data_IF_360274906206
#
_entry.id   IF_360274906206
#
_cell.length_a   1.000
_cell.length_b   1.000
_cell.length_c   1.000
_cell.angle_alpha   90.00
_cell.angle_beta   90.00
_cell.angle_gamma   90.00
#
_symmetry.space_group_name_H-M   'P 1'
#
loop_
_entity.id
_entity.type
_entity.pdbx_description
1 polymer ?
#
# COMPACT_ATOMS: atom_id res chain seq x y z
N UNK A 1 27.30 -14.34 -19.01
CA UNK A 1 27.59 -14.10 -17.59
C UNK A 1 26.16 -14.28 -16.78
N UNK A 2 25.48 -13.37 -17.60
CA UNK A 2 23.73 -13.53 -17.63
C UNK A 2 23.08 -14.58 -17.73
N UNK A 3 23.42 -15.68 -18.28
CA UNK A 3 22.84 -17.16 -18.33
C UNK A 3 23.34 -17.96 -16.94
N UNK A 4 24.83 -17.70 -16.34
CA UNK A 4 24.81 -18.16 -15.47
C UNK A 4 24.38 -18.04 -14.46
N UNK A 5 24.24 -16.44 -13.85
CA UNK A 5 23.79 -15.90 -13.29
C UNK A 5 21.98 -16.07 -12.91
N UNK A 6 21.36 -16.34 -14.03
CA UNK A 6 19.64 -16.82 -14.39
C UNK A 6 19.48 -18.23 -13.74
N UNK A 7 20.33 -19.36 -14.35
CA UNK A 7 20.65 -20.39 -13.94
C UNK A 7 21.32 -20.96 -12.52
N UNK A 8 21.82 -19.99 -11.69
CA UNK A 8 21.75 -20.31 -10.46
C UNK A 8 20.97 -19.32 -9.54
N UNK A 9 20.33 -18.36 -9.72
CA UNK A 9 19.04 -18.04 -8.80
C UNK A 9 17.58 -18.81 -8.87
N UNK A 10 17.59 -19.65 -10.75
CA UNK A 10 16.43 -20.47 -10.54
C UNK A 10 16.76 -22.00 -9.54
N UNK A 11 18.10 -22.29 -9.51
CA UNK A 11 18.43 -23.38 -8.79
C UNK A 11 18.08 -22.80 -7.18
N UNK A 12 18.56 -21.80 -6.69
CA UNK A 12 18.63 -21.36 -5.35
C UNK A 12 17.03 -21.01 -5.11
N UNK A 13 16.22 -20.51 -6.42
CA UNK A 13 14.90 -20.38 -5.57
C UNK A 13 14.41 -21.65 -5.40
N UNK A 14 14.56 -22.91 -6.50
CA UNK A 14 14.10 -24.46 -6.76
C UNK A 14 14.33 -25.06 -4.78
N UNK A 15 15.65 -25.04 -5.19
CA UNK A 15 16.35 -25.59 -3.60
C UNK A 15 15.06 -24.87 -2.41
N UNK A 16 15.23 -23.57 -2.21
CA UNK A 16 13.76 -22.72 -1.37
C UNK A 16 12.82 -23.03 -1.28
N UNK A 17 12.11 -24.35 -2.08
CA UNK A 17 10.49 -24.37 -2.53
C UNK A 17 9.68 -23.50 -2.98
N UNK A 18 10.67 -22.59 -3.46
CA UNK A 18 9.75 -21.65 -4.28
C UNK A 18 8.76 -21.98 -5.49
N UNK A 19 7.53 -21.31 -5.71
CA UNK A 19 6.73 -21.88 -6.55
C UNK A 19 7.20 -21.71 -8.18
N UNK A 20 6.99 -22.68 -8.73
CA UNK A 20 7.08 -22.78 -10.04
C UNK A 20 7.00 -21.62 -11.13
N UNK A 21 5.93 -21.14 -10.79
CA UNK A 21 5.25 -19.78 -11.68
C UNK A 21 5.82 -18.83 -11.39
N UNK A 22 6.13 -18.48 -9.99
CA UNK A 22 7.28 -17.58 -9.02
C UNK A 22 8.50 -17.89 -10.03
N UNK A 23 9.11 -18.70 -9.96
CA UNK A 23 9.87 -18.88 -10.98
C UNK A 23 10.52 -18.21 -11.91
N UNK A 24 9.34 -18.45 -13.42
CA UNK A 24 9.24 -18.70 -14.48
C UNK A 24 9.02 -16.66 -14.41
N UNK A 25 7.98 -16.33 -13.53
CA UNK A 25 7.89 -15.15 -13.51
C UNK A 25 9.17 -14.08 -13.17
N UNK A 26 10.31 -14.53 -12.30
CA UNK A 26 11.24 -14.24 -11.81
C UNK A 26 12.34 -13.85 -13.27
N UNK A 27 12.48 -15.66 -13.99
CA UNK A 27 13.13 -15.49 -15.10
C UNK A 27 12.38 -14.61 -16.30
N UNK A 28 11.33 -13.94 -16.18
CA UNK A 28 10.73 -12.86 -17.20
C UNK A 28 11.40 -11.82 -16.62
N UNK A 29 11.57 -11.33 -15.79
CA UNK A 29 11.86 -10.34 -15.52
C UNK A 29 13.61 -9.87 -15.30
N UNK A 30 14.32 -11.02 -14.59
CA UNK A 30 15.68 -11.02 -15.02
C UNK A 30 16.10 -10.76 -16.24
N UNK A 31 15.72 -10.99 -17.44
CA UNK A 31 15.88 -10.90 -18.96
C UNK A 31 15.55 -9.51 -19.25
N UNK A 32 14.35 -8.83 -18.32
CA UNK A 32 13.99 -7.28 -18.67
C UNK A 32 15.17 -6.48 -18.15
N UNK A 33 15.51 -6.95 -16.96
CA UNK A 33 16.23 -6.20 -16.47
C UNK A 33 18.35 -6.43 -17.33
N UNK A 34 18.17 -7.42 -17.34
CA UNK A 34 19.08 -7.84 -18.49
C UNK A 34 19.43 -7.38 -19.39
N UNK A 35 18.50 -6.57 -20.30
CA UNK A 35 18.11 -6.23 -20.98
C UNK A 35 18.28 -4.61 -21.25
N UNK A 36 18.72 -4.14 -19.84
CA UNK A 36 18.33 -2.61 -19.38
C UNK A 36 17.45 -1.43 -19.34
N UNK A 37 15.93 -2.41 -19.37
CA UNK A 37 14.78 -1.76 -19.40
C UNK A 37 14.83 -1.17 -18.68
N UNK A 38 14.31 0.16 -18.70
CA UNK A 38 14.13 1.14 -17.38
C UNK A 38 13.04 1.35 -16.80
N UNK A 39 11.54 1.20 -17.77
CA UNK A 39 10.51 1.31 -17.63
C UNK A 39 9.73 2.61 -17.52
N UNK A 40 10.68 3.77 -17.79
CA UNK A 40 10.33 5.05 -18.33
C UNK A 40 8.99 5.17 -19.07
N UNK A 41 8.12 6.25 -19.01
CA UNK A 41 6.79 6.60 -19.81
C UNK A 41 6.92 7.62 -20.25
N UNK A 42 7.17 8.35 -21.23
CA UNK A 42 7.34 9.70 -21.62
C UNK A 42 6.06 9.94 -21.54
N UNK A 43 5.69 11.64 -21.24
CA UNK A 43 4.70 12.35 -21.38
C UNK A 43 4.22 12.62 -23.01
N UNK A 44 5.06 12.29 -23.91
CA UNK A 44 4.83 12.62 -25.58
C UNK A 44 3.66 11.25 -26.08
N UNK A 45 3.81 9.97 -25.07
CA UNK A 45 3.22 8.39 -25.46
C UNK A 45 1.80 8.11 -24.25
N UNK A 46 1.53 9.48 -23.39
CA UNK A 46 0.32 9.39 -22.60
C UNK A 46 -0.63 10.44 -22.83
N UNK A 47 -1.97 10.45 -22.76
CA UNK A 47 -2.80 11.65 -22.33
C UNK A 47 -3.16 11.66 -21.30
N UNK A 48 -4.07 12.43 -20.47
CA UNK A 48 -4.41 12.52 -19.73
C UNK A 48 -5.60 11.83 -19.14
N UNK A 49 -6.31 11.17 -18.30
CA UNK A 49 -7.06 10.21 -18.34
C UNK A 49 -8.14 10.99 -17.11
N UNK A 50 -9.61 10.94 -17.87
CA UNK A 50 -10.33 11.26 -17.04
C UNK A 50 -11.48 9.90 -16.39
N UNK A 51 -12.22 10.43 -15.46
CA UNK A 51 -12.72 9.11 -14.83
C UNK A 51 -14.27 9.76 -14.30
N UNK A 52 -15.49 8.55 -13.94
CA UNK A 52 -16.21 8.86 -13.31
C UNK A 52 -15.85 8.95 -12.01
N UNK A 53 -16.86 10.08 -11.19
CA UNK A 53 -16.86 10.15 -9.60
C UNK A 53 -17.84 8.99 -9.22
N UNK A 54 -17.62 8.69 -7.92
CA UNK A 54 -18.75 7.47 -7.10
C UNK A 54 -19.37 8.46 -6.70
N UNK A 55 -19.53 9.54 -6.37
CA UNK A 55 -20.27 9.95 -5.89
C UNK A 55 -21.96 11.00 -7.23
N UNK A 56 -21.08 10.68 -8.41
CA UNK A 56 -22.07 10.76 -9.31
C UNK A 56 -22.73 9.25 -9.99
N UNK A 57 -22.41 8.03 -9.41
CA UNK A 57 -22.58 6.82 -9.71
C UNK A 57 -23.82 6.58 -8.23
N UNK A 58 -25.03 6.19 -8.82
CA UNK A 58 -26.13 5.76 -8.51
C UNK A 58 -26.01 4.02 -8.41
N UNK A 59 -26.17 3.32 -7.54
CA UNK A 59 -26.07 1.97 -7.33
C UNK A 59 -27.30 1.42 -5.85
N UNK A 60 -28.49 0.83 -6.51
CA UNK A 60 -29.68 0.20 -5.70
C UNK A 60 -28.95 -0.28 -4.61
N UNK A 61 -29.29 0.09 -3.32
CA UNK A 61 -28.89 -0.67 -1.79
C UNK A 61 -28.65 -2.16 -2.16
N UNK A 62 -29.55 -3.11 -2.18
CA UNK A 62 -29.72 -4.15 -3.01
C UNK A 62 -28.94 -4.57 -3.65
N UNK A 63 -28.55 -3.64 -4.84
CA UNK A 63 -27.17 -4.50 -5.51
C UNK A 63 -26.07 -4.14 -4.73
N UNK A 64 -25.86 -3.52 -4.34
CA UNK A 64 -24.66 -2.69 -3.42
C UNK A 64 -24.33 -3.58 -2.47
N UNK A 65 -25.57 -4.26 -1.54
CA UNK A 65 -25.63 -5.26 -0.40
C UNK A 65 -25.26 -6.41 -1.28
N UNK A 66 -25.36 -7.29 -2.41
CA UNK A 66 -25.50 -8.26 -3.05
C UNK A 66 -24.25 -8.20 -3.64
N UNK A 67 -23.33 -7.69 -4.29
CA UNK A 67 -22.05 -7.19 -4.56
C UNK A 67 -20.85 -7.70 -3.64
N UNK A 68 -21.43 -6.35 -2.59
CA UNK A 68 -20.37 -6.43 -1.43
C UNK A 68 -20.54 -8.24 -0.88
N UNK A 69 -21.38 -9.01 -0.86
CA UNK A 69 -21.66 -10.48 -0.15
C UNK A 69 -20.67 -11.12 -1.13
N UNK A 70 -20.63 -10.99 -2.41
CA UNK A 70 -19.89 -11.46 -3.23
C UNK A 70 -18.60 -11.37 -3.48
N UNK A 71 -17.78 -10.18 -2.34
CA UNK A 71 -16.76 -9.47 -2.03
C UNK A 71 -15.49 -10.50 -1.38
N UNK A 72 -14.78 -10.45 -2.09
CA UNK A 72 -13.22 -10.97 -0.68
C UNK A 72 -12.28 -9.59 -0.50
N UNK A 73 -11.71 -9.90 0.77
CA UNK A 73 -11.27 -8.97 0.98
C UNK A 73 -9.60 -9.25 0.82
N UNK A 74 -8.45 -8.55 0.04
CA UNK A 74 -7.22 -9.02 0.63
C UNK A 74 -6.45 -7.80 1.33
N UNK A 75 -5.73 -7.78 1.87
CA UNK A 75 -4.98 -6.82 2.88
C UNK A 75 -3.57 -7.25 2.31
N UNK A 76 -2.98 -5.92 1.72
CA UNK A 76 -1.52 -6.57 1.54
C UNK A 76 -1.02 -6.06 2.78
N UNK A 77 0.02 -6.89 3.34
CA UNK A 77 0.62 -7.66 4.69
C UNK A 77 2.25 -7.76 4.88
N UNK A 78 2.45 -7.96 3.42
CA UNK A 78 3.91 -8.31 3.24
C UNK A 78 4.93 -7.59 3.71
N UNK A 79 5.01 -6.22 3.59
CA UNK A 79 5.85 -5.06 4.63
C UNK A 79 6.56 -4.49 6.17
N UNK A 80 7.50 -4.98 6.32
CA UNK A 80 8.28 -3.98 7.39
C UNK A 80 7.81 -2.64 7.74
N UNK A 81 7.79 -2.60 8.68
CA UNK A 81 7.86 -0.71 9.61
C UNK A 81 9.07 0.07 9.22
N UNK A 82 10.29 -1.01 8.68
CA UNK A 82 11.94 -0.22 8.93
C UNK A 82 12.15 0.58 8.96
N UNK A 83 11.03 1.55 7.85
CA UNK A 83 11.37 2.90 7.60
C UNK A 83 11.31 3.90 9.24
N UNK A 84 10.34 2.74 9.57
CA UNK A 84 10.08 3.80 11.23
C UNK A 84 10.32 2.81 12.28
N UNK A 85 11.49 2.09 11.93
CA UNK A 85 12.35 1.11 12.88
C UNK A 85 11.84 0.19 13.73
N UNK A 86 10.02 -0.20 13.03
CA UNK A 86 9.71 -1.59 13.25
C UNK A 86 10.50 -3.06 12.51
N UNK A 87 10.67 -3.77 13.76
CA UNK A 87 11.61 -4.85 13.14
C UNK A 87 9.71 -6.45 12.52
N UNK A 88 8.82 -5.96 12.72
CA UNK A 88 7.68 -6.67 12.88
C UNK A 88 6.89 -6.14 11.40
N UNK A 89 5.24 -6.81 11.20
CA UNK A 89 4.87 -6.31 10.27
C UNK A 89 4.07 -4.52 10.37
N UNK A 90 4.00 -4.12 9.94
CA UNK A 90 3.96 -2.50 9.69
C UNK A 90 2.20 -1.96 10.21
N UNK A 91 1.59 -3.41 9.90
CA UNK A 91 -0.23 -3.16 10.57
C UNK A 91 -0.15 -3.55 11.72
N UNK A 92 1.01 -3.82 12.42
CA UNK A 92 0.94 -3.93 14.37
C UNK A 92 1.47 -2.67 15.21
N UNK A 93 1.58 -2.15 13.95
CA UNK A 93 1.51 -0.37 14.46
C UNK A 93 0.39 0.19 14.96
N UNK A 94 -0.01 0.86 16.54
CA UNK A 94 -0.45 1.18 16.96
C UNK A 94 -0.79 2.86 16.47
N UNK A 95 -1.80 2.77 16.34
CA UNK A 95 -2.61 3.79 15.79
C UNK A 95 -3.27 5.13 16.28
N UNK A 96 -4.05 4.22 17.20
CA UNK A 96 -5.53 4.79 17.69
C UNK A 96 -5.96 4.34 18.86
N UNK A 97 -6.46 4.34 20.04
CA UNK A 97 -7.03 4.02 21.21
C UNK A 97 -6.46 2.37 21.56
N UNK A 98 -5.17 2.57 21.30
CA UNK A 98 -4.71 1.19 21.99
C UNK A 98 -4.61 -0.05 20.83
N UNK A 99 -5.20 0.67 19.21
CA UNK A 99 -6.03 -0.52 18.26
C UNK A 99 -4.53 -0.40 17.04
N UNK A 100 -3.67 -1.67 17.11
CA UNK A 100 -3.30 -1.68 15.53
C UNK A 100 -4.15 -1.08 14.57
N UNK A 101 -3.17 -1.38 13.53
CA UNK A 101 -3.91 -0.90 12.09
C UNK A 101 -4.64 -2.40 11.42
N UNK A 102 -3.99 -3.78 11.91
CA UNK A 102 -4.85 -4.55 12.01
C UNK A 102 -5.81 -4.98 12.80
N UNK A 103 -5.71 -4.47 14.42
CA UNK A 103 -7.00 -4.27 14.74
C UNK A 103 -8.10 -3.57 14.50
N UNK A 104 -8.16 -2.47 13.74
CA UNK A 104 -8.63 -1.80 12.97
C UNK A 104 -9.54 -2.59 11.77
N UNK A 105 -8.85 -2.95 10.86
CA UNK A 105 -9.49 -3.71 9.53
C UNK A 105 -10.06 -4.99 10.45
N UNK A 106 -9.62 -5.76 11.08
CA UNK A 106 -10.76 -6.89 11.33
C UNK A 106 -11.98 -6.44 12.04
N UNK A 107 -11.89 -5.14 13.00
CA UNK A 107 -13.08 -5.12 12.90
C UNK A 107 -14.07 -4.10 12.38
N UNK A 108 -13.29 -3.69 11.29
CA UNK A 108 -14.50 -2.94 10.15
C UNK A 108 -14.81 -3.92 9.09
N UNK A 109 -14.18 -4.96 8.98
CA UNK A 109 -15.02 -6.23 8.53
C UNK A 109 -16.04 -6.86 8.79
N UNK A 110 -15.50 -7.13 10.28
CA UNK A 110 -16.63 -7.23 11.64
C UNK A 110 -17.70 -6.46 11.67
N UNK A 111 -17.50 -5.90 11.64
CA UNK A 111 -18.86 -4.80 11.61
C UNK A 111 -19.67 -4.42 10.16
N UNK A 112 -18.84 -4.36 8.81
CA UNK A 112 -19.52 -5.00 7.38
C UNK A 112 -20.43 -6.31 7.79
N UNK A 113 -20.18 -6.80 7.74
CA UNK A 113 -20.35 -8.36 7.74
C UNK A 113 -22.09 -8.32 8.87
N UNK A 114 -21.80 -7.72 9.74
CA UNK A 114 -22.96 -7.85 10.50
C UNK A 114 -23.92 -6.50 9.89
N UNK A 115 -23.43 -5.97 9.38
CA UNK A 115 -24.22 -4.74 9.16
C UNK A 115 -24.99 -5.21 7.62
N UNK A 116 -24.72 -5.71 6.62
CA UNK A 116 -24.77 -7.09 5.39
C UNK A 116 -25.52 -8.05 5.38
N UNK A 117 -24.80 -8.58 6.37
CA UNK A 117 -25.25 -10.19 6.60
C UNK A 117 -24.66 -10.97 5.22
N UNK A 118 -23.33 -10.62 5.07
CA UNK A 118 -22.38 -10.94 4.61
C UNK A 118 -21.25 -11.94 5.05
N UNK A 119 -20.71 -12.49 4.01
CA UNK A 119 -19.45 -13.10 4.66
C UNK A 119 -18.16 -12.65 4.50
N UNK A 120 -18.13 -11.52 3.51
CA UNK A 120 -16.66 -10.83 3.53
C UNK A 120 -15.51 -11.37 3.93
N UNK A 121 -14.74 -12.54 3.43
CA UNK A 121 -13.51 -13.26 4.15
C UNK A 121 -12.66 -11.85 4.08
N UNK A 122 -12.08 -12.09 4.99
CA UNK A 122 -10.64 -10.97 5.24
C UNK A 122 -9.38 -12.07 5.09
N UNK A 123 -8.19 -11.50 4.31
CA UNK A 123 -7.30 -12.84 3.61
C UNK A 123 -6.14 -11.08 3.78
N UNK A 124 -5.02 -11.82 4.26
CA UNK A 124 -3.87 -10.83 4.11
C UNK A 124 -2.48 -11.96 3.72
N UNK A 125 -2.05 -10.82 2.62
CA UNK A 125 -1.24 -11.15 1.96
C UNK A 125 0.26 -10.92 2.64
N UNK A 126 1.12 -11.96 2.97
CA UNK A 126 2.06 -11.75 4.27
C UNK A 126 3.51 -12.43 3.66
N UNK A 127 4.17 -12.38 4.15
CA UNK A 127 5.64 -12.64 4.01
C UNK A 127 6.29 -13.79 4.52
N UNK A 128 7.05 -13.85 4.48
CA UNK A 128 7.86 -15.22 5.51
C UNK A 128 8.54 -14.21 6.50
N UNK A 129 8.21 -12.43 6.67
CA UNK A 129 8.51 -11.79 7.73
C UNK A 129 7.78 -11.62 8.70
N UNK A 130 6.61 -11.54 8.17
CA UNK A 130 5.30 -11.02 8.63
C UNK A 130 4.10 -11.95 8.71
N UNK A 131 3.58 -13.34 8.47
CA UNK A 131 3.09 -14.14 8.43
C UNK A 131 3.07 -14.38 10.29
N UNK A 132 4.12 -14.79 10.61
CA UNK A 132 3.90 -15.46 12.19
C UNK A 132 3.22 -14.53 12.79
N UNK A 133 3.60 -13.36 13.53
CA UNK A 133 3.25 -11.85 14.52
C UNK A 133 1.92 -11.45 13.82
N UNK A 134 1.43 -11.75 12.46
CA UNK A 134 0.18 -11.08 11.69
C UNK A 134 -0.73 -12.83 12.87
N UNK A 135 -0.96 -13.84 12.55
CA UNK A 135 -1.34 -14.62 13.08
C UNK A 135 -2.15 -15.18 14.09
N UNK A 136 -0.85 -14.85 15.07
CA UNK A 136 -0.96 -14.43 16.63
C UNK A 136 -2.00 -13.60 17.34
N UNK A 137 -2.00 -12.07 16.20
CA UNK A 137 -2.91 -11.70 16.82
C UNK A 137 -4.04 -11.61 15.69
N UNK A 138 -4.69 -12.44 14.75
CA UNK A 138 -5.51 -13.17 14.18
C UNK A 138 -6.28 -13.85 14.99
N UNK A 139 -5.63 -14.85 15.54
CA UNK A 139 -6.19 -15.75 16.31
C UNK A 139 -6.71 -15.26 17.67
N UNK A 140 -7.02 -14.36 17.93
CA UNK A 140 -7.43 -13.44 19.40
C UNK A 140 -9.11 -13.36 18.50
N UNK A 141 -9.54 -13.42 17.15
CA UNK A 141 -10.66 -13.28 16.27
C UNK A 141 -11.06 -14.48 15.78
N UNK A 142 -12.20 -14.82 16.79
CA UNK A 142 -12.59 -15.96 16.43
C UNK A 142 -13.93 -16.51 15.60
N UNK A 143 -14.60 -14.86 15.58
CA UNK A 143 -15.36 -14.78 14.24
C UNK A 143 -14.97 -14.31 12.76
N UNK A 144 -13.54 -14.14 12.80
CA UNK A 144 -12.98 -14.02 11.73
C UNK A 144 -13.27 -14.85 10.73
N UNK A 145 -12.49 -16.08 10.79
CA UNK A 145 -12.69 -17.07 9.82
C UNK A 145 -13.81 -17.75 9.38
N UNK A 146 -13.63 -17.81 7.76
CA UNK A 146 -14.70 -18.13 6.92
C UNK A 146 -14.61 -19.76 5.92
N UNK A 147 -15.63 -20.58 6.53
CA UNK A 147 -15.35 -22.05 6.33
C UNK A 147 -14.90 -21.86 5.47
N UNK A 148 -13.29 -23.04 4.89
CA UNK A 148 -13.01 -23.21 3.72
C UNK A 148 -12.35 -22.24 2.83
N UNK A 149 -12.22 -20.94 3.86
CA UNK A 149 -10.84 -20.13 3.04
C UNK A 149 -9.73 -19.68 4.25
N UNK A 150 -8.68 -19.21 3.91
CA UNK A 150 -7.42 -19.21 5.02
C UNK A 150 -7.65 -17.34 5.41
N UNK A 151 -7.14 -17.74 6.22
CA UNK A 151 -6.59 -16.21 6.58
C UNK A 151 -5.71 -15.32 6.24
N UNK A 152 -5.12 -15.87 5.68
CA UNK A 152 -3.18 -16.00 4.96
C UNK A 152 -3.22 -16.53 3.76
N UNK A 153 -2.43 -15.77 2.96
CA UNK A 153 -1.48 -16.55 1.90
C UNK A 153 -0.10 -15.94 1.57
N UNK A 154 0.89 -16.78 1.61
CA UNK A 154 2.27 -15.87 1.28
C UNK A 154 2.75 -15.54 0.27
N UNK A 155 3.05 -14.16 -0.17
CA UNK A 155 3.79 -14.00 -1.05
C UNK A 155 4.91 -14.56 -1.51
N UNK A 156 5.36 -14.56 -2.88
CA UNK A 156 6.91 -15.18 -2.70
C UNK A 156 8.02 -14.38 -2.55
N UNK A 157 9.23 -15.00 -2.69
CA UNK A 157 10.72 -14.32 -2.20
C UNK A 157 11.36 -14.81 -3.68
N UNK A 158 12.24 -13.59 -3.88
CA UNK A 158 13.02 -14.32 -5.20
C UNK A 158 14.60 -13.53 -4.44
N UNK A 159 15.94 -14.51 -4.81
CA UNK A 159 17.18 -13.98 -4.59
C UNK A 159 17.65 -12.45 -4.85
N UNK A 160 18.23 -11.88 -4.14
CA UNK A 160 19.00 -10.09 -4.08
C UNK A 160 19.88 -10.79 -5.50
N UNK A 161 20.17 -9.55 -6.37
CA UNK A 161 21.05 -9.92 -7.37
C UNK A 161 22.18 -9.10 -6.97
N UNK A 162 23.57 -9.91 -7.43
CA UNK A 162 24.95 -8.60 -7.31
C UNK A 162 24.40 -7.72 -8.28
N UNK A 163 24.87 -6.11 -8.34
CA UNK A 163 24.78 -4.74 -8.78
C UNK A 163 25.40 -5.20 -10.31
N UNK A 164 26.95 -6.31 -9.82
CA UNK A 164 27.70 -6.44 -11.21
C UNK A 164 27.77 -7.40 -11.94
N UNK A 165 27.07 -8.10 -11.75
CA UNK A 165 27.16 -9.71 -12.97
C UNK A 165 25.82 -10.66 -12.56
N UNK A 166 24.70 -9.79 -12.02
CA UNK A 166 23.20 -9.89 -11.93
C UNK A 166 23.22 -12.31 -11.11
N UNK A 167 24.73 -12.40 -10.61
CA UNK A 167 24.47 -13.20 -9.87
C UNK A 167 23.49 -13.64 -7.91
N UNK A 168 22.86 -14.15 -7.48
CA UNK A 168 21.88 -13.86 -6.53
C UNK A 168 23.66 -14.09 -5.28
N UNK A 169 23.63 -12.90 -4.93
CA UNK A 169 24.27 -12.85 -3.68
C UNK A 169 24.36 -13.96 -2.56
N UNK A 170 25.22 -14.22 -1.68
CA UNK A 170 25.66 -15.02 -0.62
C UNK A 170 26.06 -13.74 0.53
N UNK A 171 25.64 -13.96 1.64
CA UNK A 171 25.45 -13.40 2.32
C UNK A 171 25.19 -14.58 3.94
N UNK A 172 26.60 -15.45 4.30
CA UNK A 172 26.63 -15.93 5.04
C UNK A 172 26.41 -15.47 7.05
N UNK A 173 26.66 -14.34 7.08
CA UNK A 173 25.84 -13.75 8.25
C UNK A 173 24.89 -13.76 8.80
N UNK A 174 24.13 -13.84 7.42
CA UNK A 174 22.37 -13.72 7.83
C UNK A 174 21.81 -13.69 6.11
N UNK A 175 21.85 -15.37 6.27
CA UNK A 175 21.05 -16.18 4.77
C UNK A 175 19.68 -14.86 4.55
N UNK A 176 19.26 -14.53 5.81
CA UNK A 176 18.12 -14.54 5.23
C UNK A 176 17.83 -13.00 4.06
N UNK A 177 18.61 -11.93 4.35
CA UNK A 177 19.01 -10.92 3.78
C UNK A 177 19.41 -10.95 2.39
N UNK A 178 19.58 -12.35 1.76
CA UNK A 178 19.89 -12.70 0.79
C UNK A 178 18.51 -12.73 -0.01
N UNK A 179 17.57 -12.78 0.23
CA UNK A 179 16.35 -12.75 -0.36
C UNK A 179 15.39 -11.30 0.03
N UNK A 180 14.72 -10.99 -1.04
CA UNK A 180 13.52 -10.21 -0.90
C UNK A 180 12.19 -10.18 -1.38
N UNK A 181 11.32 -10.36 -1.09
CA UNK A 181 10.36 -10.05 -2.05
C UNK A 181 10.05 -9.43 -3.33
N UNK A 182 9.26 -9.97 -4.20
CA UNK A 182 8.93 -9.42 -5.69
C UNK A 182 8.20 -8.33 -5.71
N UNK A 183 8.12 -7.32 -4.65
CA UNK A 183 7.02 -6.30 -4.98
C UNK A 183 5.45 -7.08 -4.38
N UNK A 184 4.77 -6.08 -4.30
CA UNK A 184 2.88 -6.31 -4.13
C UNK A 184 2.50 -6.77 -5.30
N UNK A 185 2.87 -6.48 -6.43
CA UNK A 185 2.73 -7.12 -8.11
C UNK A 185 2.52 -8.86 -7.79
N UNK A 186 3.02 -9.19 -7.10
CA UNK A 186 2.99 -10.87 -6.79
C UNK A 186 1.40 -11.07 -6.60
N UNK A 187 0.79 -10.04 -5.85
CA UNK A 187 -0.48 -10.46 -4.95
C UNK A 187 -1.24 -11.64 -5.98
N UNK A 188 -1.14 -11.49 -7.47
CA UNK A 188 -1.74 -12.47 -8.37
C UNK A 188 -0.97 -14.06 -8.53
N UNK A 189 0.28 -13.49 -8.83
CA UNK A 189 1.11 -15.24 -9.05
C UNK A 189 1.01 -15.49 -7.72
N UNK A 190 1.22 -15.12 -6.63
CA UNK A 190 1.19 -15.66 -5.08
C UNK A 190 -0.43 -16.35 -4.94
N UNK A 191 -1.46 -15.50 -5.41
CA UNK A 191 -3.15 -16.01 -5.41
C UNK A 191 -3.29 -17.36 -6.27
N UNK A 192 -2.60 -17.23 -7.49
CA UNK A 192 -2.91 -18.84 -7.95
C UNK A 192 -1.71 -19.93 -7.63
N UNK A 193 -0.61 -19.66 -7.54
CA UNK A 193 0.23 -20.43 -6.92
C UNK A 193 -0.05 -21.13 -5.76
N UNK A 194 -1.00 -20.48 -4.93
CA UNK A 194 -1.31 -21.10 -3.27
C UNK A 194 -2.74 -21.76 -3.17
N UNK A 195 -3.47 -21.87 -4.83
CA UNK A 195 -4.75 -22.26 -5.32
C UNK A 195 -5.97 -21.00 -4.83
N UNK A 196 -5.64 -19.92 -4.06
CA UNK A 196 -6.20 -19.33 -3.37
C UNK A 196 -7.38 -18.56 -4.48
N UNK A 197 -7.31 -18.27 -5.92
CA UNK A 197 -7.82 -18.06 -6.46
C UNK A 197 -9.39 -19.11 -6.81
N UNK A 198 -8.74 -20.25 -6.87
CA UNK A 198 -9.77 -21.37 -7.31
C UNK A 198 -10.76 -21.52 -6.38
N UNK A 199 -10.16 -21.08 -5.11
CA UNK A 199 -11.17 -21.53 -3.69
C UNK A 199 -11.94 -20.45 -3.55
N UNK A 200 -11.66 -18.99 -3.89
CA UNK A 200 -12.62 -18.14 -3.94
C UNK A 200 -13.89 -18.16 -5.01
N UNK A 201 -13.16 -18.78 -6.01
CA UNK A 201 -14.43 -18.98 -7.03
C UNK A 201 -14.73 -19.62 -6.47
N UNK A 202 -14.82 -21.43 -6.59
CA UNK A 202 -15.57 -22.41 -5.96
C UNK A 202 -16.23 -22.02 -4.77
N UNK A 203 -15.78 -21.31 -4.13
CA UNK A 203 -16.59 -20.72 -2.47
C UNK A 203 -17.92 -19.69 -3.34
N UNK A 204 -17.71 -19.44 -4.64
CA UNK A 204 -19.26 -18.16 -4.61
C UNK A 204 -18.53 -17.11 -4.88
N UNK A 205 -17.44 -16.73 -4.61
CA UNK A 205 -16.84 -15.17 -4.58
C UNK A 205 -17.15 -14.76 -6.14
N UNK A 206 -17.12 -13.70 -6.28
CA UNK A 206 -16.76 -13.07 -7.65
C UNK A 206 -15.80 -12.14 -7.72
N UNK A 207 -15.28 -11.59 -7.06
CA UNK A 207 -14.77 -9.98 -7.34
C UNK A 207 -13.62 -9.72 -5.70
N UNK A 208 -12.30 -9.39 -5.78
CA UNK A 208 -11.63 -9.35 -4.54
C UNK A 208 -11.74 -7.47 -4.67
N UNK A 209 -11.61 -7.02 -3.29
CA UNK A 209 -11.19 -5.97 -2.96
C UNK A 209 -9.90 -5.81 -2.45
N UNK A 210 -8.86 -5.48 -2.82
CA UNK A 210 -7.11 -5.15 -2.64
C UNK A 210 -6.79 -3.87 -1.99
N UNK A 211 -5.88 -3.74 -0.90
CA UNK A 211 -5.79 -2.52 -0.66
C UNK A 211 -4.58 -2.86 0.19
N UNK A 212 -3.72 -1.83 1.04
CA UNK A 212 -2.70 -1.93 1.93
C UNK A 212 -3.28 -1.96 3.36
N UNK A 213 -2.23 -2.00 3.91
CA UNK A 213 -2.71 -2.52 5.53
C UNK A 213 -2.72 -1.23 6.10
N UNK A 214 -1.62 -0.06 5.74
CA UNK A 214 -1.41 0.57 6.32
C UNK A 214 -2.45 1.99 5.81
N UNK A 215 -2.87 1.69 4.59
CA UNK A 215 -4.42 2.70 4.66
C UNK A 215 -6.02 2.68 5.04
N UNK A 216 -5.93 3.32 6.16
CA UNK A 216 -7.12 2.89 7.28
C UNK A 216 -8.25 2.98 6.30
N UNK A 217 -8.43 4.30 5.45
CA UNK A 217 -9.60 4.34 4.82
C UNK A 217 -9.95 3.82 3.33
N UNK A 218 -8.99 2.36 3.41
CA UNK A 218 -9.34 1.83 2.37
C UNK A 218 -10.44 0.49 3.07
N UNK A 219 -11.73 0.63 3.48
CA UNK A 219 -12.81 -0.05 3.98
C UNK A 219 -13.50 -0.38 2.77
N UNK A 220 -13.97 -1.91 2.52
CA UNK A 220 -14.70 -2.37 1.67
C UNK A 220 -15.89 -1.51 1.45
N UNK A 221 -16.80 -0.89 0.23
CA UNK A 221 -17.82 -0.04 0.24
C UNK A 221 -18.55 -0.87 -0.22
N UNK A 222 -19.97 -1.42 -0.42
CA UNK A 222 -20.54 -1.61 -1.28
C UNK A 222 -21.13 -1.10 -1.93
N UNK A 223 -21.35 0.56 -2.49
CA UNK A 223 -21.30 1.30 -3.32
C UNK A 223 -20.19 0.93 -4.61
N UNK A 224 -19.03 1.18 -4.52
CA UNK A 224 -18.27 0.66 -5.18
C UNK A 224 -18.18 -0.60 -5.55
N UNK A 225 -18.26 -1.80 -4.79
CA UNK A 225 -18.72 -2.88 -5.12
C UNK A 225 -19.41 -3.31 -5.81
N UNK A 226 -20.60 -2.84 -6.28
CA UNK A 226 -22.00 -3.02 -6.66
C UNK A 226 -21.50 -1.91 -7.96
N UNK A 227 -21.07 -0.43 -7.99
CA UNK A 227 -20.94 0.48 -9.50
C UNK A 227 -19.66 -1.02 -10.10
N UNK A 228 -18.49 -1.71 -9.38
CA UNK A 228 -17.70 -2.82 -10.08
C UNK A 228 -17.99 -3.88 -10.59
N UNK A 229 -18.83 -4.61 -10.24
CA UNK A 229 -19.77 -5.15 -10.28
C UNK A 229 -20.91 -4.94 -11.33
N UNK A 230 -21.66 -4.06 -11.78
CA UNK A 230 -22.79 -3.65 -12.55
C UNK A 230 -21.71 -2.90 -13.83
N UNK A 231 -20.14 -2.56 -13.45
CA UNK A 231 -19.50 -2.04 -15.04
C UNK A 231 -18.74 -2.72 -15.70
N UNK A 232 -19.13 -4.22 -15.17
CA UNK A 232 -18.77 -5.70 -15.95
C UNK A 232 -17.25 -5.39 -16.24
N UNK A 233 -16.59 -4.50 -15.78
CA UNK A 233 -15.10 -4.04 -15.83
C UNK A 233 -13.89 -5.49 -15.10
N UNK A 234 -13.53 -6.04 -15.68
CA UNK A 234 -12.44 -7.33 -15.28
C UNK A 234 -11.46 -6.87 -13.98
N UNK A 235 -11.27 -5.18 -14.18
CA UNK A 235 -10.37 -4.45 -13.37
C UNK A 235 -10.53 -3.17 -12.91
N UNK A 236 -10.60 -3.09 -11.24
CA UNK A 236 -10.33 -1.18 -11.55
C UNK A 236 -9.37 -0.08 -10.20
N UNK A 237 -9.69 0.54 -10.37
CA UNK A 237 -8.39 1.21 -9.64
C UNK A 237 -9.37 2.84 -8.89
N UNK A 238 -9.63 2.36 -7.67
CA UNK A 238 -9.83 3.59 -6.82
C UNK A 238 -8.63 4.71 -6.78
N UNK A 239 -9.14 6.07 -7.13
CA UNK A 239 -8.25 7.12 -7.55
C UNK A 239 -8.58 8.76 -6.29
N UNK A 240 -7.79 8.99 -5.91
CA UNK A 240 -8.68 10.10 -5.24
C UNK A 240 -7.80 11.56 -6.02
N UNK A 241 -8.26 12.91 -6.47
CA UNK A 241 -7.71 13.93 -6.83
C UNK A 241 -6.71 14.09 -6.25
N UNK A 242 -5.18 14.69 -6.38
CA UNK A 242 -4.12 15.11 -6.18
C UNK A 242 -4.02 16.02 -5.63
N UNK A 243 -2.83 16.07 -4.43
CA UNK A 243 -2.69 17.37 -3.78
C UNK A 243 -1.27 18.06 -3.98
N UNK A 244 -0.69 19.11 -3.49
CA UNK A 244 0.75 19.33 -3.72
C UNK A 244 1.36 18.32 -2.51
N UNK A 245 0.83 17.70 -1.58
CA UNK A 245 1.20 16.61 -0.98
C UNK A 245 1.58 15.40 -1.58
N UNK A 246 1.11 15.36 -2.91
CA UNK A 246 1.14 14.15 -3.48
C UNK A 246 2.23 14.02 -4.26
N UNK A 247 3.78 13.85 -3.68
CA UNK A 247 4.71 14.11 -4.17
C UNK A 247 5.64 12.81 -5.33
N UNK A 248 4.67 11.64 -4.48
CA UNK A 248 5.15 10.20 -4.45
C UNK A 248 4.11 9.52 -4.91
N UNK A 249 4.15 8.45 -5.62
CA UNK A 249 3.23 7.34 -6.29
C UNK A 249 3.01 7.57 -7.88
N UNK A 250 1.63 6.75 -8.05
CA UNK A 250 1.36 6.85 -9.58
C UNK A 250 -0.01 7.57 -10.23
N UNK A 251 0.33 8.00 -10.97
CA UNK A 251 -0.85 9.09 -11.70
C UNK A 251 -1.27 8.16 -12.84
N UNK A 252 -2.76 8.35 -13.01
CA UNK A 252 -3.30 7.10 -14.73
C UNK A 252 -2.85 8.61 -15.65
N UNK A 253 -3.37 7.78 -16.69
CA UNK A 253 -3.18 8.79 -18.10
C UNK A 253 -3.20 7.26 -19.07
N UNK A 254 -3.54 7.93 -20.19
CA UNK A 254 -4.17 6.64 -21.23
C UNK A 254 -2.94 6.85 -22.03
N UNK A 255 -2.29 5.62 -22.41
CA UNK A 255 -1.48 5.27 -23.36
C UNK A 255 -1.59 5.17 -24.83
N UNK A 256 -1.01 6.17 -25.37
CA UNK A 256 -1.69 6.78 -26.72
C UNK A 256 -1.63 5.35 -28.03
N UNK A 257 -0.53 4.51 -27.66
CA UNK A 257 -0.27 3.45 -29.13
C UNK A 257 -1.53 2.47 -28.68
N UNK A 258 -2.53 2.29 -27.70
CA UNK A 258 -3.61 1.53 -27.67
C UNK A 258 -4.75 1.43 -27.02
N UNK A 259 -4.16 3.03 -26.21
CA UNK A 259 -5.73 3.44 -25.65
C UNK A 259 -5.97 2.69 -24.26
N UNK A 260 -4.77 2.14 -23.90
CA UNK A 260 -4.79 1.35 -22.71
C UNK A 260 -4.36 2.31 -21.17
N UNK A 261 -5.51 2.30 -20.37
CA UNK A 261 -5.06 3.02 -18.73
C UNK A 261 -3.74 2.69 -18.19
N UNK A 262 -2.76 3.61 -18.56
CA UNK A 262 -1.50 2.99 -17.71
C UNK A 262 -1.36 3.81 -16.01
N UNK A 263 -0.53 3.19 -15.43
CA UNK A 263 -0.44 3.96 -14.07
C UNK A 263 1.36 3.97 -14.43
N UNK A 264 1.38 5.57 -14.24
CA UNK A 264 2.88 5.88 -14.38
C UNK A 264 3.34 6.58 -12.87
N UNK A 265 4.21 5.31 -12.10
CA UNK A 265 5.41 6.44 -11.02
C UNK A 265 5.86 6.81 -11.25
N UNK A 266 5.81 7.83 -9.83
CA UNK A 266 7.31 9.18 -10.15
C UNK A 266 8.51 8.69 -10.83
N UNK A 267 8.74 7.13 -10.38
CA UNK A 267 10.23 6.96 -10.88
C UNK A 267 10.11 6.00 -12.13
N UNK A 268 9.15 6.85 -12.85
CA UNK A 268 9.05 6.16 -14.60
C UNK A 268 8.82 7.41 -15.39
N UNK A 269 8.81 8.47 -14.54
CA UNK A 269 8.49 10.06 -15.22
C UNK A 269 10.34 10.27 -15.39
N UNK A 270 10.21 10.96 -16.82
CA UNK A 270 11.78 11.71 -17.34
C UNK A 270 11.47 12.91 -16.60
N UNK A 271 13.16 12.98 -16.27
CA UNK A 271 13.59 14.91 -16.28
C UNK A 271 13.11 15.66 -16.78
N UNK A 272 12.81 15.67 -18.05
CA UNK A 272 12.12 16.17 -19.17
C UNK A 272 10.33 16.40 -18.52
N UNK A 273 10.11 15.72 -18.30
CA UNK A 273 8.40 15.29 -17.69
C UNK A 273 8.02 16.16 -16.89
N UNK A 274 8.92 16.27 -15.60
CA UNK A 274 8.89 16.33 -13.81
C UNK A 274 7.14 17.95 -13.88
N UNK A 275 7.93 18.65 -15.05
CA UNK A 275 6.65 19.92 -15.03
C UNK A 275 5.35 19.66 -15.09
N UNK A 276 5.30 18.43 -16.10
CA UNK A 276 4.12 17.88 -16.67
C UNK A 276 3.12 17.10 -15.63
N UNK A 277 4.26 16.31 -14.28
CA UNK A 277 4.05 15.74 -13.45
C UNK A 277 3.40 16.77 -12.17
N UNK A 278 3.85 17.78 -12.14
CA UNK A 278 3.44 18.63 -11.42
C UNK A 278 2.30 19.10 -11.48
N UNK A 279 2.08 19.35 -12.59
CA UNK A 279 0.57 20.16 -13.13
C UNK A 279 -0.60 19.06 -12.76
N UNK A 280 -1.18 19.49 -11.80
CA UNK A 280 -2.59 19.14 -10.91
C UNK A 280 -3.80 18.97 -11.50
N UNK A 281 -3.79 20.04 -12.88
CA UNK A 281 -4.95 20.26 -13.79
C UNK A 281 -4.92 19.25 -14.75
N UNK A 282 -3.58 18.73 -14.99
CA UNK A 282 -3.18 17.65 -16.41
C UNK A 282 -3.48 16.21 -15.61
N UNK A 283 -2.58 16.28 -15.05
CA UNK A 283 -2.37 14.78 -14.26
C UNK A 283 -3.03 14.95 -12.70
N UNK A 284 -4.86 14.96 -13.20
CA UNK A 284 -5.82 15.03 -11.79
C UNK A 284 -5.84 14.44 -10.63
N UNK A 285 -5.41 12.55 -10.93
CA UNK A 285 -6.30 11.69 -10.35
C UNK A 285 -4.63 10.63 -10.00
N UNK A 286 -4.73 10.18 -8.68
CA UNK A 286 -3.55 9.27 -8.42
C UNK A 286 -4.07 8.08 -7.84
N UNK A 287 -3.20 7.19 -7.71
CA UNK A 287 -3.60 5.92 -7.57
C UNK A 287 -3.82 5.59 -6.10
N UNK A 288 -4.91 5.64 -5.20
CA UNK A 288 -5.37 4.83 -4.11
C UNK A 288 -4.35 3.51 -3.48
N UNK A 289 -3.71 2.92 -4.31
CA UNK A 289 -3.51 0.97 -4.27
C UNK A 289 -4.56 0.58 -3.88
N UNK A 290 -5.98 0.94 -4.04
CA UNK A 290 -7.37 0.48 -3.63
C UNK A 290 -7.87 0.00 -5.04
N UNK A 291 -7.66 -1.67 -4.98
CA UNK A 291 -7.80 -2.61 -6.68
C UNK A 291 -9.22 -3.06 -6.36
N UNK A 292 -10.17 -3.13 -7.34
CA UNK A 292 -11.18 -4.20 -7.57
C UNK A 292 -10.48 -5.41 -8.83
N UNK A 293 -11.12 -6.53 -8.62
CA UNK A 293 -10.57 -7.23 -10.13
C UNK A 293 -11.85 -8.47 -9.60
N UNK A 294 -12.54 -8.88 -10.94
CA UNK A 294 -12.87 -10.06 -11.11
C UNK A 294 -11.84 -11.10 -11.24
N UNK A 295 -12.57 -12.15 -10.37
CA UNK A 295 -12.16 -13.49 -10.55
C UNK A 295 -11.54 -14.33 -11.48
N UNK A 296 -12.83 -14.44 -12.18
CA UNK A 296 -12.50 -15.06 -13.52
C UNK A 296 -11.56 -14.72 -14.92
N UNK A 297 -12.02 -13.13 -14.85
CA UNK A 297 -11.24 -12.44 -15.45
C UNK A 297 -9.60 -12.88 -14.91
N UNK A 298 -9.47 -12.83 -13.66
CA UNK A 298 -8.25 -12.54 -13.29
C UNK A 298 -7.40 -13.51 -13.57
N UNK A 299 -8.14 -15.49 -13.51
CA UNK A 299 -8.11 -16.26 -13.48
C UNK A 299 -7.52 -16.42 -14.89
N UNK A 300 -8.51 -15.87 -16.15
CA UNK A 300 -8.21 -16.35 -17.41
C UNK A 300 -7.29 -15.53 -17.78
N UNK A 301 -6.85 -14.28 -17.67
CA UNK A 301 -6.04 -13.94 -18.35
C UNK A 301 -3.86 -14.45 -17.53
N UNK A 302 -4.41 -14.84 -16.40
CA UNK A 302 -3.26 -15.59 -15.75
C UNK A 302 -2.74 -16.75 -16.72
N UNK A 303 -3.93 -17.34 -16.68
CA UNK A 303 -4.05 -18.70 -17.67
C UNK A 303 -3.33 -18.71 -19.12
N UNK A 304 -4.11 -17.45 -19.64
CA UNK A 304 -3.70 -17.09 -21.23
C UNK A 304 -1.96 -17.05 -21.23
N UNK A 305 -1.85 -16.35 -20.23
CA UNK A 305 -0.02 -15.95 -20.04
C UNK A 305 0.68 -16.56 -19.10
N UNK A 306 0.36 -17.71 -19.07
CA UNK A 306 1.62 -19.24 -18.55
C UNK A 306 1.91 -17.98 -17.16
N UNK A 307 0.92 -17.45 -16.50
CA UNK A 307 1.30 -17.54 -14.96
C UNK A 307 1.77 -15.95 -15.06
N UNK A 308 2.21 -15.17 -16.18
CA UNK A 308 3.41 -14.15 -16.28
C UNK A 308 2.30 -13.10 -16.71
N UNK A 309 1.75 -12.17 -15.96
CA UNK A 309 0.74 -10.83 -16.53
C UNK A 309 1.90 -9.96 -17.30
N UNK A 310 3.02 -10.02 -16.88
CA UNK A 310 3.83 -9.08 -17.61
C UNK A 310 3.40 -7.54 -17.02
N UNK A 311 2.95 -7.33 -15.70
CA UNK A 311 3.39 -6.14 -15.21
C UNK A 311 4.74 -4.90 -15.56
N UNK A 312 4.48 -3.80 -14.87
CA UNK A 312 5.62 -3.12 -15.09
C UNK A 312 6.77 -3.48 -14.37
N UNK A 313 8.68 -3.61 -14.71
CA UNK A 313 9.20 -3.77 -14.02
C UNK A 313 9.15 -2.92 -13.24
N UNK A 314 9.97 -2.43 -11.94
CA UNK A 314 10.74 -2.26 -10.99
C UNK A 314 11.83 -2.35 -10.56
N UNK A 315 12.82 -2.04 -11.06
CA UNK A 315 14.54 -2.39 -10.61
C UNK A 315 14.93 -1.69 -9.40
N UNK A 316 14.82 -2.18 -8.51
CA UNK A 316 15.43 -1.18 -6.97
C UNK A 316 17.29 -1.31 -7.26
N UNK A 317 17.91 -0.39 -7.05
CA UNK A 317 19.27 -0.84 -6.52
C UNK A 317 19.28 -0.28 -4.79
N UNK A 318 19.93 -1.77 -3.98
CA UNK A 318 20.12 -1.22 -2.78
C UNK A 318 21.24 -1.84 -2.19
N UNK A 319 21.00 -1.94 -0.55
CA UNK A 319 22.60 -2.99 -0.42
C UNK A 319 22.36 -4.25 0.14
N UNK A 320 22.98 -5.52 0.61
CA UNK A 320 22.62 -6.62 0.52
C UNK A 320 21.81 -6.55 2.09
N UNK A 321 22.81 -5.91 3.13
CA UNK A 321 22.14 -5.06 4.35
C UNK A 321 21.29 -3.71 4.71
N UNK A 322 20.53 -3.68 4.31
CA UNK A 322 19.48 -1.97 4.35
C UNK A 322 19.96 -0.87 5.28
N UNK A 323 20.63 -2.25 6.57
CA UNK A 323 21.23 -0.76 7.98
C UNK A 323 22.47 -0.40 7.78
N UNK A 324 23.54 -1.19 6.78
CA UNK A 324 24.54 -0.47 6.56
C UNK A 324 25.01 -0.53 4.97
N UNK A 325 25.25 0.68 4.79
CA UNK A 325 25.01 1.12 3.27
C UNK A 325 26.82 1.04 2.50
N UNK A 326 27.78 0.22 3.46
CA UNK A 326 28.85 -0.47 3.22
C UNK A 326 29.23 -1.54 2.46
N UNK A 327 27.52 -2.75 2.82
CA UNK A 327 27.75 -3.72 2.06
C UNK A 327 27.57 -3.56 0.64
N UNK A 328 27.79 -4.79 -0.04
CA UNK A 328 27.76 -4.86 -1.55
C UNK A 328 26.54 -4.59 -2.24
N UNK A 329 26.33 -3.69 -2.94
CA UNK A 329 25.40 -2.89 -3.76
C UNK A 329 24.55 -4.59 -4.37
N UNK A 330 23.04 -4.59 -4.45
CA UNK A 330 22.33 -5.53 -5.36
C UNK A 330 21.14 -5.09 -5.95
N UNK A 331 20.55 -5.92 -6.96
CA UNK A 331 19.42 -5.24 -7.08
C UNK A 331 17.99 -6.41 -7.11
N UNK A 332 17.12 -5.79 -6.34
CA UNK A 332 15.46 -6.12 -5.91
C UNK A 332 14.75 -5.86 -7.56
N UNK A 333 14.03 -6.97 -8.03
CA UNK A 333 13.32 -6.72 -8.93
C UNK A 333 11.57 -7.19 -8.24
N UNK A 334 11.29 -5.97 -8.36
CA UNK A 334 10.02 -5.86 -7.87
C UNK A 334 8.89 -5.49 -9.46
N UNK A 335 7.49 -5.22 -8.93
CA UNK A 335 6.38 -5.35 -9.21
C UNK A 335 5.07 -4.61 -8.75
N UNK A 336 4.80 -3.25 -9.42
CA UNK A 336 3.46 -2.67 -8.84
C UNK A 336 2.37 -3.55 -9.00
N UNK A 337 1.39 -4.02 -8.12
CA UNK A 337 -0.36 -4.31 -8.54
C UNK A 337 -0.96 -3.60 -9.26
N UNK A 338 -1.07 -1.97 -9.33
CA UNK A 338 -1.89 -1.73 -9.86
C UNK A 338 -1.32 -1.24 -11.44
N UNK A 339 -0.09 -1.42 -11.78
CA UNK A 339 0.25 -1.72 -13.16
C UNK A 339 -0.40 -3.01 -13.87
N UNK A 340 -1.26 -3.24 -13.15
CA UNK A 340 -2.41 -5.02 -13.40
C UNK A 340 -3.60 -4.19 -14.31
N UNK A 341 -3.44 -3.14 -14.28
CA UNK A 341 -4.59 -1.85 -14.82
C UNK A 341 -4.28 -2.20 -16.60
N UNK A 342 -3.18 -2.13 -16.66
CA UNK A 342 -2.72 -1.84 -18.33
C UNK A 342 -2.62 -3.31 -18.92
N UNK A 343 -3.09 -4.50 -18.33
CA UNK A 343 -3.05 -5.96 -18.76
C UNK A 343 -4.61 -6.13 -19.19
N UNK A 344 -5.31 -5.27 -18.44
CA UNK A 344 -6.83 -5.91 -18.86
C UNK A 344 -7.47 -4.92 -19.78
N UNK A 345 -7.78 -5.30 -21.23
CA UNK A 345 -9.04 -4.78 -21.90
C UNK A 345 -10.63 -4.47 -21.26
N UNK A 346 -10.83 -2.87 -21.27
CA UNK A 346 -11.69 -2.70 -20.52
C UNK A 346 -11.72 -2.36 -18.42
N UNK A 347 -10.49 -2.25 -18.52
CA UNK A 347 -10.01 -1.62 -17.10
C UNK A 347 -10.61 -0.49 -16.75
N UNK A 348 -10.80 0.10 -15.79
CA UNK A 348 -11.59 1.27 -15.11
C UNK A 348 -10.99 2.35 -14.13
N UNK A 349 -11.28 2.74 -13.74
CA UNK A 349 -10.42 3.91 -12.86
C UNK A 349 -11.99 4.07 -12.23
N UNK A 350 -12.27 4.96 -10.97
CA UNK A 350 -13.50 5.87 -10.58
C UNK A 350 -12.62 7.05 -9.27
N UNK A 351 -12.91 8.09 -9.42
CA UNK A 351 -12.80 8.89 -8.40
C UNK A 351 -13.46 8.45 -7.19
N UNK A 352 -13.01 8.69 -5.91
CA UNK A 352 -13.23 8.79 -4.50
C UNK A 352 -13.21 9.37 -4.13
N UNK A 353 -13.99 10.00 -2.35
CA UNK A 353 -13.27 10.32 -1.63
C UNK A 353 -11.91 10.34 -0.75
N UNK A 354 -11.38 11.65 -0.72
CA UNK A 354 -9.96 11.31 0.12
C UNK A 354 -10.34 10.53 1.48
N UNK A 355 -11.13 10.27 1.89
CA UNK A 355 -11.62 9.84 3.17
C UNK A 355 -11.19 8.36 3.14
N UNK A 356 -11.17 7.93 1.41
CA UNK A 356 -10.45 6.36 1.09
C UNK A 356 -9.23 6.04 1.38
N UNK A 357 -8.34 7.10 1.49
CA UNK A 357 -6.97 7.40 0.55
C UNK A 357 -6.35 7.81 2.19
N UNK A 358 -6.20 7.30 3.55
CA UNK A 358 -5.57 7.86 4.62
C UNK A 358 -4.44 6.97 5.33
N UNK A 359 -2.97 6.97 4.16
CA UNK A 359 -2.00 6.21 4.25
C UNK A 359 -1.28 6.34 5.68
N UNK A 360 -0.69 5.49 6.21
CA UNK A 360 0.67 6.12 7.55
C UNK A 360 1.70 5.72 6.58
N UNK A 361 2.82 6.48 5.77
CA UNK A 361 4.29 6.38 5.72
C UNK A 361 5.41 6.22 6.17
N UNK A 362 4.76 7.92 7.08
CA UNK A 362 6.10 8.45 8.41
C UNK A 362 5.55 8.35 9.71
N UNK A 363 6.14 9.23 10.94
CA UNK A 363 5.56 9.35 11.79
C UNK A 363 4.88 10.52 11.83
N UNK A 364 4.82 11.73 10.89
CA UNK A 364 3.93 12.87 10.65
C UNK A 364 2.41 12.82 10.45
N UNK A 365 2.52 11.73 9.48
CA UNK A 365 0.99 10.88 9.06
C UNK A 365 0.63 10.48 10.58
N UNK A 366 1.47 9.45 11.18
CA UNK A 366 0.82 8.70 12.34
C UNK A 366 0.50 9.97 13.58
N UNK A 367 1.34 11.24 13.87
CA UNK A 367 1.06 12.20 14.62
C UNK A 367 -0.53 12.77 13.84
N UNK A 368 -1.00 12.86 12.66
CA UNK A 368 -2.04 13.32 12.65
C UNK A 368 -3.43 12.38 12.32
N UNK A 369 -3.05 11.43 12.35
CA UNK A 369 -4.15 9.92 12.73
C UNK A 369 -3.88 10.12 14.71
N UNK A 370 -2.97 9.68 15.46
CA UNK A 370 -3.42 9.38 16.47
C UNK A 370 -4.11 11.52 17.36
N UNK A 371 -3.78 12.29 16.60
CA UNK A 371 -4.61 13.44 16.92
C UNK A 371 -5.84 13.59 17.19
N UNK A 372 -6.56 14.78 17.55
CA UNK A 372 -8.18 14.97 17.74
C UNK A 372 -8.33 15.11 15.95
N UNK A 373 -7.65 14.91 15.24
CA UNK A 373 -7.95 15.38 13.31
C UNK A 373 -8.70 13.88 13.18
N UNK A 374 -8.55 13.16 13.49
CA UNK A 374 -9.44 11.45 13.27
C UNK A 374 -9.91 11.16 14.61
N UNK A 375 -11.31 10.22 14.94
CA UNK A 375 -12.18 9.74 15.53
C UNK A 375 -12.26 8.31 14.63
N UNK A 376 -12.60 7.33 15.49
CA UNK A 376 -13.33 6.20 15.00
C UNK A 376 -14.70 6.01 15.49
N UNK A 377 -15.63 5.64 14.68
CA UNK A 377 -16.86 5.39 14.72
C UNK A 377 -17.05 4.18 15.66
N UNK A 378 -18.13 3.78 15.79
CA UNK A 378 -18.71 2.51 16.73
C UNK A 378 -18.18 1.15 15.51
N UNK A 379 -18.34 1.39 14.34
CA UNK A 379 -17.72 0.75 13.56
C UNK A 379 -16.57 1.06 12.67
N UNK A 380 -15.39 0.94 13.81
CA UNK A 380 -13.84 1.54 13.34
C UNK A 380 -14.00 2.04 11.94
N UNK A 381 -14.96 3.08 11.21
CA UNK A 381 -14.60 3.61 10.17
C UNK A 381 -13.91 5.31 10.84
N UNK A 382 -12.60 5.25 10.11
CA UNK A 382 -11.91 6.90 10.38
C UNK A 382 -12.71 8.11 10.12
N UNK A 383 -12.94 9.41 11.00
CA UNK A 383 -13.93 9.73 10.84
C UNK A 383 -12.84 11.45 10.71
N UNK A 384 -12.55 12.15 9.70
CA UNK A 384 -11.93 13.36 9.75
C UNK A 384 -12.74 14.22 10.45
N UNK A 385 -12.50 15.13 11.93
CA UNK A 385 -12.97 16.01 12.15
C UNK A 385 -13.53 17.28 11.14
N UNK A 386 -14.83 17.41 11.83
CA UNK A 386 -15.80 18.04 11.00
C UNK A 386 -15.44 19.86 10.96
N UNK A 387 -14.13 20.22 12.13
CA UNK A 387 -13.18 21.61 11.97
C UNK A 387 -12.57 21.39 10.56
N UNK A 388 -12.23 20.46 10.22
CA UNK A 388 -11.04 20.62 9.32
C UNK A 388 -11.65 20.64 7.75
N UNK A 389 -12.68 20.78 7.45
CA UNK A 389 -13.67 20.71 6.13
C UNK A 389 -12.79 19.81 5.19
N UNK A 390 -12.49 18.20 5.76
CA UNK A 390 -11.67 17.49 4.97
C UNK A 390 -10.31 17.88 4.71
N UNK A 391 -9.92 18.83 5.41
CA UNK A 391 -8.49 19.40 5.20
C UNK A 391 -7.29 18.93 6.28
N UNK A 392 -6.55 17.73 6.41
CA UNK A 392 -5.67 17.18 7.63
C UNK A 392 -4.73 18.69 7.66
N UNK A 393 -4.09 18.87 8.35
CA UNK A 393 -2.88 19.99 8.62
C UNK A 393 -1.56 19.22 8.38
N UNK A 394 -0.95 20.17 7.59
CA UNK A 394 0.40 20.21 7.65
C UNK A 394 1.29 19.53 8.77
N UNK A 395 2.08 18.79 8.49
CA UNK A 395 2.96 18.27 9.65
C UNK A 395 4.77 17.95 9.10
N UNK A 396 5.53 18.50 10.05
CA UNK A 396 7.21 18.06 9.68
C UNK A 396 7.48 18.10 10.83
N UNK A 397 7.77 16.60 11.08
CA UNK A 397 9.12 16.63 12.61
C UNK A 397 10.62 16.51 12.36
N UNK A 398 11.32 17.13 12.84
CA UNK A 398 12.84 16.97 12.58
C UNK A 398 13.01 15.47 12.61
N UNK A 399 13.32 14.79 11.24
CA UNK A 399 13.36 13.56 10.92
C UNK A 399 14.97 13.08 11.92
N UNK A 400 15.69 13.57 12.36
CA UNK A 400 17.12 13.43 13.33
C UNK A 400 16.31 12.65 14.50
N UNK A 401 15.28 13.02 15.09
CA UNK A 401 14.25 13.06 16.51
C UNK A 401 13.31 12.45 16.39
N UNK A 402 12.30 12.15 15.11
CA UNK A 402 11.21 11.77 15.13
C UNK A 402 10.47 10.64 14.03
N UNK A 403 11.64 10.04 13.53
CA UNK A 403 11.90 9.01 12.22
C UNK A 403 11.62 7.88 12.78
N UNK A 404 11.96 6.87 13.79
CA UNK A 404 11.56 6.02 14.90
C UNK A 404 10.37 6.18 15.75
N UNK A 405 9.79 4.83 15.75
CA UNK A 405 8.16 5.09 16.79
C UNK A 405 8.55 5.04 17.80
N UNK A 406 9.62 4.15 18.33
CA UNK A 406 9.65 4.26 19.72
C UNK A 406 10.49 6.04 20.18
N UNK A 407 10.84 6.44 19.08
CA UNK A 407 11.53 7.92 19.38
C UNK A 407 10.45 8.82 19.27
N UNK A 408 10.24 8.50 18.45
CA UNK A 408 8.54 9.48 18.64
C UNK A 408 7.34 9.18 19.86
N UNK A 409 7.02 8.23 20.04
CA UNK A 409 6.46 7.92 21.67
C UNK A 409 6.91 8.75 22.61
N UNK A 410 8.28 8.38 22.80
CA UNK A 410 9.19 9.18 23.76
C UNK A 410 8.71 10.61 24.21
N UNK A 411 8.67 11.49 22.64
CA UNK A 411 8.09 13.03 22.38
C UNK A 411 6.82 13.07 23.21
N UNK A 412 6.29 11.61 22.86
CA UNK A 412 5.03 12.25 23.01
C UNK A 412 4.12 11.36 23.92
N UNK A 413 4.86 11.23 25.55
CA UNK A 413 4.60 10.53 26.58
C UNK A 413 3.11 10.92 27.47
N UNK A 414 2.45 11.77 27.08
CA UNK A 414 1.24 12.00 27.58
C UNK A 414 0.34 12.05 26.31
N UNK A 415 0.64 11.13 25.32
CA UNK A 415 -0.51 11.70 23.75
C UNK A 415 0.02 13.15 22.99
N UNK A 416 -0.59 12.92 22.24
CA UNK A 416 -0.42 13.98 20.98
C UNK A 416 -1.12 15.09 21.11
N UNK A 417 -0.41 16.46 20.89
CA UNK A 417 -1.36 17.85 20.56
C UNK A 417 -2.73 17.09 19.92
N UNK A 418 -3.66 18.37 20.59
CA UNK A 418 -4.78 18.55 19.46
C UNK A 418 -4.28 19.65 17.97
N UNK A 419 -4.64 19.05 17.13
CA UNK A 419 -4.54 19.06 15.22
C UNK A 419 -5.50 20.20 14.94
N UNK A 420 -6.65 19.53 15.36
CA UNK A 420 -7.84 19.78 14.54
C UNK A 420 -8.22 21.12 14.64
N UNK A 421 -7.36 22.38 14.55
CA UNK A 421 -7.30 23.52 14.64
C UNK A 421 -6.39 24.22 13.99
N UNK A 422 -5.16 23.10 13.33
CA UNK A 422 -3.75 23.62 13.28
C UNK A 422 -3.98 23.83 11.73
N UNK A 423 -3.04 24.70 10.83
CA UNK A 423 -3.05 24.53 9.61
C UNK A 423 -1.49 24.03 9.14
N UNK A 424 -0.71 24.07 9.96
CA UNK A 424 0.66 23.30 10.19
C UNK A 424 1.28 23.19 11.14
N UNK A 425 2.30 21.99 11.74
CA UNK A 425 2.99 21.80 12.39
C UNK A 425 3.96 21.35 11.66
N UNK A 426 5.33 22.50 12.18
CA UNK A 426 6.98 22.35 12.00
C UNK A 426 7.68 22.16 13.38
N UNK A 427 8.33 21.04 13.64
CA UNK A 427 9.18 20.83 15.10
C UNK A 427 10.53 20.59 14.78
N UNK A 428 11.40 21.39 14.71
CA UNK A 428 12.86 21.66 14.29
C UNK A 428 13.57 21.41 15.77
N UNK A 429 14.72 20.36 15.92
CA UNK A 429 15.04 19.81 17.14
C UNK A 429 14.26 19.16 17.89
N UNK A 430 15.04 18.33 19.05
CA UNK A 430 14.41 17.75 20.07
C UNK A 430 13.16 18.25 20.92
N UNK A 431 12.17 18.37 20.93
CA UNK A 431 10.73 18.62 22.13
C UNK A 431 10.26 17.30 22.15
N UNK A 432 9.72 17.17 23.38
CA UNK A 432 8.90 16.39 24.18
C UNK A 432 8.19 17.58 24.66
N UNK A 433 6.61 17.29 24.08
CA UNK A 433 5.31 17.32 24.35
C UNK A 433 4.28 17.18 25.35
N UNK A 434 4.08 17.75 26.68
CA UNK A 434 3.71 17.88 27.78
C UNK A 434 2.14 17.77 27.42
N UNK A 435 0.99 17.17 28.65
CA UNK A 435 -0.36 16.98 28.09
C UNK A 435 -0.81 17.72 28.10
N UNK A 436 -2.20 18.08 27.08
CA UNK A 436 -3.12 19.00 26.61
C UNK A 436 -2.50 20.52 25.71
N UNK A 437 -1.33 20.26 24.66
CA UNK A 437 -1.38 20.70 24.24
C UNK A 437 -1.85 21.09 23.05
N UNK A 438 -2.07 22.10 22.43
CA UNK A 438 -3.12 22.59 21.32
C UNK A 438 -2.37 23.12 19.90
N UNK A 439 -2.61 22.69 19.18
CA UNK A 439 -1.82 23.78 17.93
C UNK A 439 -3.34 24.78 17.38
N UNK A 440 -3.00 25.68 17.07
CA UNK A 440 -3.82 26.82 16.65
C UNK A 440 -3.30 27.48 15.43
N UNK A 441 -3.86 27.43 13.67
CA UNK A 441 -3.10 27.86 12.72
C UNK A 441 -1.96 27.38 12.60
N UNK A 442 -0.60 28.18 12.41
CA UNK A 442 0.45 27.82 11.82
C UNK A 442 1.44 27.48 13.36
N UNK A 443 1.76 26.54 13.82
CA UNK A 443 2.64 25.71 15.05
C UNK A 443 4.04 25.95 14.45
N UNK A 444 4.48 26.18 15.33
CA UNK A 444 6.36 26.07 14.73
C UNK A 444 6.85 26.19 16.00
N UNK A 445 8.17 25.12 16.06
CA UNK A 445 9.31 25.24 17.17
C UNK A 445 10.25 25.23 16.71
N UNK A 446 11.08 25.90 16.62
CA UNK A 446 12.49 25.96 16.17
C UNK A 446 13.40 25.31 16.97
N UNK A 447 15.09 24.59 16.48
CA UNK A 447 15.69 24.11 17.40
C UNK A 447 16.12 24.55 18.06
N UNK A 448 16.43 24.24 20.05
CA UNK A 448 16.84 25.22 20.60
C UNK A 448 18.32 24.42 20.54
N UNK A 449 18.73 23.74 20.25
CA UNK A 449 20.39 23.36 20.29
C UNK A 449 20.19 22.28 21.32
N UNK A 450 19.23 22.00 22.11
CA UNK A 450 19.30 20.95 23.04
C UNK A 450 17.44 20.59 23.37
N UNK A 451 18.24 19.28 24.54
CA UNK A 451 16.41 18.65 24.39
C UNK A 451 15.55 19.38 25.19
N UNK A 452 14.51 20.11 24.90
CA UNK A 452 13.38 21.08 25.08
C UNK A 452 11.74 20.49 25.39
N UNK A 453 10.94 21.13 26.04
CA UNK A 453 9.87 20.96 26.68
C UNK A 453 8.90 21.54 26.53
N UNK A 454 7.84 21.19 25.38
CA UNK A 454 6.43 21.96 25.54
C UNK A 454 5.63 21.73 26.85
N UNK A 455 5.55 23.03 27.43
CA UNK A 455 4.89 22.58 28.65
C UNK A 455 3.03 22.22 28.45
N UNK A 456 2.28 21.48 29.79
CA UNK A 456 1.14 20.71 29.64
C UNK A 456 0.17 22.15 29.04
N UNK A 457 -0.92 22.03 28.51
CA UNK A 457 -1.59 23.33 28.09
C UNK A 457 -1.29 24.05 27.66
N UNK A 458 -0.05 24.17 26.81
CA UNK A 458 0.53 25.29 25.55
C UNK A 458 -0.37 25.24 24.94
N UNK A 459 -0.83 26.54 24.03
CA UNK A 459 -1.27 26.45 22.62
C UNK A 459 0.10 27.44 21.78
N UNK A 460 0.70 26.87 20.43
CA UNK A 460 1.46 26.66 20.01
C UNK A 460 0.57 27.06 18.58
N UNK A 461 1.12 28.27 17.71
CA UNK A 461 0.25 29.01 16.54
C UNK A 461 0.16 30.68 16.94
N UNK A 462 -0.63 31.14 15.94
CA UNK A 462 -1.24 32.25 16.32
C UNK A 462 -2.98 32.06 16.10
N UNK A 463 -3.03 32.53 17.37
CA UNK A 463 -4.94 32.68 17.17
C UNK A 463 -5.25 34.03 16.63
#
# INVERSE_FOLDING_TARGET
>A
MSDEGLKLAREKMTAAGVDPVAIDVFAYYYRLVERGETGMVPESTIEPLDMPALADVTVGDEAASEALGRTAVVKLNGGLGTSMGMARAKSLLEVRDGLTFLDIIVRQVLALRRRHGAALPLIFMNSFRTSADTLEVLGRYRDLAVDGLPLEFLQNKEPKLRADDLTPVEWPADPTLEWCPPGHGDIYTAMQGTGLLDQLVDAGFTQVFVSNSDNLGAVPDARVAGWFAGSGAPFAIEAVRRTPSDRKGGHFATRKADGRIVLRETAQTLEEDQDALGDLSRHRFTSTNNLWFDLRAMKAELDARDGILGLALIKNTKTVDPADPSTPEVIQIETAMGAAIEVFDGATTIEVGRDRFVPVKTTNDLLVLRSDCYSLTDEYVLRVAEQLDGKVPFVDLDSSHYKLVDDFDQRFPDGTPSLCRATSLVVNGDWRFGAEVRVVGDGRLEDAGEPAVVESGTVLGEG
#
